data_IF_879757544997
#
_entry.id   IF_879757544997
#
_cell.length_a   1.000
_cell.length_b   1.000
_cell.length_c   1.000
_cell.angle_alpha   90.00
_cell.angle_beta   90.00
_cell.angle_gamma   90.00
#
_symmetry.space_group_name_H-M   'P 1'
#
loop_
_entity.id
_entity.type
_entity.pdbx_description
1 polymer ?
#
# COMPACT_ATOMS: atom_id res chain seq x y z
N UNK A 1 -7.66 -16.19 -1.49
CA UNK A 1 -8.25 -15.93 -2.67
C UNK A 1 -6.56 -15.20 -3.35
N UNK A 2 -5.94 -15.54 -4.40
CA UNK A 2 -4.95 -14.86 -4.90
C UNK A 2 -4.96 -13.73 -5.55
N UNK A 3 -4.97 -12.63 -5.62
CA UNK A 3 -5.20 -11.45 -6.95
C UNK A 3 -3.57 -11.52 -7.47
N UNK A 4 -3.48 -11.37 -8.57
CA UNK A 4 -1.70 -10.75 -9.04
C UNK A 4 -0.92 -10.15 -8.61
N UNK A 5 -0.20 -9.91 -8.30
CA UNK A 5 0.87 -8.59 -7.74
C UNK A 5 1.65 -8.21 -9.20
N UNK A 6 1.22 -7.06 -10.04
CA UNK A 6 1.95 -6.24 -11.10
C UNK A 6 3.15 -6.66 -11.21
N UNK A 7 4.35 -7.20 -10.96
CA UNK A 7 5.38 -7.23 -11.13
C UNK A 7 5.96 -6.73 -12.64
N UNK A 8 5.98 -5.83 -13.14
CA UNK A 8 5.96 -5.74 -14.67
C UNK A 8 7.01 -6.43 -15.52
N UNK A 9 6.03 -7.65 -16.49
CA UNK A 9 6.12 -8.28 -17.14
C UNK A 9 5.33 -9.38 -17.74
N UNK A 10 4.89 -9.31 -18.64
CA UNK A 10 4.29 -10.30 -19.33
C UNK A 10 3.43 -10.89 -18.99
N UNK A 11 2.04 -11.28 -19.02
CA UNK A 11 0.88 -11.69 -18.93
C UNK A 11 1.01 -13.02 -19.96
N UNK A 12 1.40 -13.66 -19.09
CA UNK A 12 1.21 -15.73 -19.43
C UNK A 12 0.25 -15.60 -20.78
N UNK A 13 0.27 -15.97 -21.55
CA UNK A 13 -0.40 -16.16 -22.88
C UNK A 13 -1.38 -16.59 -22.23
N UNK A 14 -1.86 -17.18 -21.59
CA UNK A 14 -3.16 -18.36 -21.09
C UNK A 14 -3.67 -17.26 -19.82
N UNK A 15 -3.62 -16.34 -19.23
CA UNK A 15 -4.31 -15.79 -17.80
C UNK A 15 -5.60 -15.17 -18.52
N UNK A 16 -6.34 -15.45 -17.44
CA UNK A 16 -7.69 -14.59 -17.65
C UNK A 16 -7.60 -13.47 -17.86
N UNK A 17 -8.16 -12.54 -18.79
CA UNK A 17 -8.55 -11.13 -18.41
C UNK A 17 -8.81 -9.99 -17.58
N UNK A 18 -9.31 -11.01 -16.35
CA UNK A 18 -9.93 -10.86 -14.67
C UNK A 18 -8.84 -10.48 -14.06
N UNK A 19 -7.17 -10.46 -14.62
CA UNK A 19 -6.06 -10.79 -13.55
C UNK A 19 -6.12 -12.17 -12.95
N UNK A 20 -7.15 -12.57 -12.48
CA UNK A 20 -6.92 -14.03 -12.04
C UNK A 20 -6.23 -15.09 -12.69
N UNK A 21 -5.26 -15.45 -12.03
CA UNK A 21 -4.36 -16.83 -12.35
C UNK A 21 -5.24 -18.19 -11.95
N UNK A 22 -5.47 -18.12 -10.29
CA UNK A 22 -6.09 -19.27 -9.77
C UNK A 22 -7.24 -18.80 -8.21
N UNK A 23 -8.08 -19.63 -7.92
CA UNK A 23 -8.71 -18.83 -6.42
C UNK A 23 -8.61 -20.41 -6.01
N UNK A 24 -8.12 -20.14 -4.62
CA UNK A 24 -8.34 -21.30 -3.38
C UNK A 24 -9.20 -21.02 -2.25
N UNK A 25 -9.75 -22.19 -2.15
CA UNK A 25 -10.70 -22.34 -0.98
C UNK A 25 -10.32 -23.21 0.04
N UNK A 26 -10.20 -23.00 1.19
CA UNK A 26 -10.10 -23.89 2.40
C UNK A 26 -11.39 -23.65 3.44
N UNK A 27 -11.72 -25.15 3.83
CA UNK A 27 -13.29 -25.24 4.73
C UNK A 27 -13.07 -25.97 5.80
N UNK A 28 -11.80 -26.63 5.44
CA UNK A 28 -11.28 -27.56 6.74
C UNK A 28 -9.61 -27.66 6.90
N UNK A 29 -8.74 -28.13 7.99
CA UNK A 29 -7.88 -28.28 7.76
C UNK A 29 -7.50 -29.38 6.71
N UNK A 30 -7.92 -30.21 6.37
CA UNK A 30 -7.39 -30.99 5.40
C UNK A 30 -7.81 -30.59 4.25
N UNK A 31 -8.85 -29.83 3.78
CA UNK A 31 -9.48 -29.48 2.83
C UNK A 31 -9.46 -28.19 2.33
N UNK A 32 -8.60 -27.97 1.06
CA UNK A 32 -8.42 -27.25 0.18
C UNK A 32 -8.35 -27.14 -1.01
N UNK A 33 -9.11 -26.68 -1.83
CA UNK A 33 -9.43 -26.34 -3.49
C UNK A 33 -8.96 -25.70 -3.93
N UNK A 34 -8.13 -25.88 -5.36
CA UNK A 34 -8.49 -24.49 -5.92
C UNK A 34 -8.77 -24.48 -7.28
N UNK A 35 -9.14 -23.53 -8.03
CA UNK A 35 -9.94 -23.34 -9.11
C UNK A 35 -9.31 -22.64 -10.31
N UNK A 36 -8.27 -23.42 -11.52
CA UNK A 36 -7.72 -22.28 -12.22
C UNK A 36 -8.62 -21.47 -13.26
N UNK A 37 -8.00 -20.15 -13.27
CA UNK A 37 -8.72 -19.31 -13.89
C UNK A 37 -8.11 -19.33 -15.20
N UNK A 38 -8.16 -19.78 -16.17
CA UNK A 38 -7.80 -19.62 -17.78
C UNK A 38 -9.00 -19.05 -18.59
N UNK A 39 -8.47 -18.76 -19.76
CA UNK A 39 -9.37 -18.25 -20.87
C UNK A 39 -11.09 -19.10 -20.73
N UNK A 40 -11.01 -20.69 -20.37
CA UNK A 40 -12.12 -21.37 -20.59
C UNK A 40 -13.51 -21.21 -19.31
N UNK A 41 -12.81 -20.72 -18.12
CA UNK A 41 -13.55 -20.39 -16.84
C UNK A 41 -14.33 -18.80 -17.43
N UNK A 42 -15.76 -19.69 -16.98
CA UNK A 42 -16.59 -18.17 -16.36
C UNK A 42 -16.55 -17.75 -15.24
N UNK A 43 -15.41 -16.45 -15.22
CA UNK A 43 -15.64 -15.68 -13.66
C UNK A 43 -16.98 -15.09 -13.22
N UNK A 44 -17.82 -14.90 -14.38
CA UNK A 44 -18.94 -14.36 -13.91
C UNK A 44 -19.70 -15.52 -12.83
N UNK A 45 -19.96 -16.34 -13.74
CA UNK A 45 -20.79 -17.14 -13.04
C UNK A 45 -19.97 -17.87 -11.70
N UNK A 46 -18.97 -18.35 -11.39
CA UNK A 46 -17.66 -18.48 -10.48
C UNK A 46 -17.82 -17.81 -9.33
N UNK A 47 -17.72 -16.31 -9.65
CA UNK A 47 -17.56 -15.37 -8.74
C UNK A 47 -19.26 -14.85 -7.48
N UNK A 48 -20.52 -15.23 -8.70
CA UNK A 48 -21.59 -15.34 -8.23
C UNK A 48 -21.88 -16.41 -7.48
N UNK A 49 -21.09 -17.87 -7.66
CA UNK A 49 -21.31 -18.78 -6.78
C UNK A 49 -20.47 -18.78 -5.33
N UNK A 50 -19.67 -18.28 -5.78
CA UNK A 50 -18.77 -17.72 -4.46
C UNK A 50 -19.42 -16.98 -3.40
N UNK A 51 -20.26 -15.51 -4.28
CA UNK A 51 -20.81 -14.80 -3.29
C UNK A 51 -21.95 -15.19 -2.76
N UNK A 52 -22.74 -16.66 -3.58
CA UNK A 52 -23.71 -17.25 -2.63
C UNK A 52 -22.92 -17.95 -1.55
N UNK A 53 -21.88 -19.04 -2.06
CA UNK A 53 -21.49 -19.09 -0.50
C UNK A 53 -20.50 -18.62 0.63
N UNK A 54 -20.55 -17.13 0.20
CA UNK A 54 -19.62 -15.81 1.66
C UNK A 54 -21.54 -15.50 2.07
N UNK A 55 -22.70 -15.28 1.57
CA UNK A 55 -23.57 -15.36 2.02
C UNK A 55 -24.34 -16.16 3.45
N UNK A 56 -23.75 -17.49 3.19
CA UNK A 56 -24.26 -18.37 4.07
C UNK A 56 -23.46 -19.05 4.90
N UNK A 57 -22.10 -18.59 4.68
CA UNK A 57 -20.70 -18.88 5.85
C UNK A 57 -20.96 -18.40 7.34
N UNK A 58 -20.79 -19.08 8.24
CA UNK A 58 -21.12 -18.29 9.28
C UNK A 58 -19.34 -17.51 9.81
N UNK A 59 -18.85 -17.67 8.69
CA UNK A 59 -17.33 -17.10 8.97
C UNK A 59 -16.91 -16.94 7.76
N UNK A 60 -16.43 -16.21 6.67
CA UNK A 60 -15.98 -15.67 5.90
C UNK A 60 -14.74 -15.09 6.09
N UNK A 61 -13.55 -15.90 6.06
CA UNK A 61 -12.05 -15.37 6.19
C UNK A 61 -11.20 -15.16 4.97
N UNK A 62 -10.20 -14.49 4.92
CA UNK A 62 -9.92 -13.81 3.73
C UNK A 62 -8.31 -13.27 4.50
N UNK A 63 -7.59 -13.00 3.43
CA UNK A 63 -6.45 -11.75 3.80
C UNK A 63 -6.65 -10.95 2.68
N UNK A 64 -7.14 -9.66 3.34
CA UNK A 64 -7.49 -8.26 2.57
C UNK A 64 -8.60 -8.65 2.02
N UNK A 65 -9.58 -8.34 2.49
CA UNK A 65 -11.27 -8.94 2.62
C UNK A 65 -11.48 -7.38 1.51
N UNK A 66 -11.04 -6.11 1.66
CA UNK A 66 -11.48 -5.31 0.99
C UNK A 66 -10.91 -5.19 -0.79
N UNK A 67 -9.73 -5.90 -0.89
CA UNK A 67 -9.61 -6.56 -2.20
C UNK A 67 -10.78 -7.96 -3.04
N UNK A 68 -10.87 -8.24 -2.15
CA UNK A 68 -12.08 -9.14 -2.58
C UNK A 68 -13.51 -8.84 -2.93
N UNK A 69 -13.96 -8.15 -2.05
CA UNK A 69 -14.99 -7.21 -1.78
C UNK A 69 -16.05 -6.97 -3.58
N UNK A 70 -15.01 -6.14 -4.29
CA UNK A 70 -15.16 -6.43 -5.75
C UNK A 70 -15.95 -7.52 -6.56
N UNK A 71 -15.13 -8.39 -6.28
CA UNK A 71 -15.63 -9.66 -6.89
C UNK A 71 -16.73 -10.87 -6.36
N UNK A 72 -16.52 -10.78 -4.85
CA UNK A 72 -17.37 -11.46 -3.84
C UNK A 72 -18.64 -10.57 -3.49
N UNK A 73 -20.13 -10.77 -3.88
CA UNK A 73 -20.97 -9.80 -3.45
C UNK A 73 -21.54 -10.93 -2.39
N UNK A 74 -22.41 -9.85 -1.55
CA UNK A 74 -23.21 -10.24 -0.77
C UNK A 74 -22.62 -10.76 0.98
N UNK A 75 -21.27 -10.45 1.08
CA UNK A 75 -20.53 -11.06 1.83
C UNK A 75 -20.98 -9.97 3.11
N UNK A 76 -21.65 -10.53 3.97
CA UNK A 76 -22.40 -10.08 5.43
C UNK A 76 -21.14 -9.37 6.45
N UNK A 77 -21.03 -8.16 6.81
CA UNK A 77 -20.43 -7.54 7.69
C UNK A 77 -20.23 -8.60 8.88
N UNK A 78 -21.28 -9.24 9.89
CA UNK A 78 -20.98 -10.10 10.49
C UNK A 78 -20.69 -11.32 10.66
N UNK A 79 -20.29 -11.61 9.58
CA UNK A 79 -19.18 -13.47 8.96
C UNK A 79 -18.16 -13.06 8.48
N UNK A 80 -17.74 -11.52 8.11
CA UNK A 80 -16.44 -11.66 7.49
C UNK A 80 -15.34 -11.23 8.69
N UNK A 81 -14.19 -11.68 8.58
CA UNK A 81 -13.20 -11.67 8.92
C UNK A 81 -11.45 -11.95 8.11
N UNK A 82 -11.22 -10.47 8.14
CA UNK A 82 -9.65 -10.34 7.74
C UNK A 82 -8.81 -10.41 8.25
N UNK A 83 -8.27 -11.43 8.16
CA UNK A 83 -6.83 -12.16 9.09
C UNK A 83 -5.64 -10.79 9.05
N UNK A 84 -5.57 -9.83 8.04
CA UNK A 84 -4.87 -9.24 7.61
C UNK A 84 -4.94 -7.64 9.10
N UNK A 85 -5.87 -7.17 9.19
CA UNK A 85 -6.35 -6.54 9.72
C UNK A 85 -6.28 -6.85 11.51
N UNK A 86 -6.97 -8.37 11.60
CA UNK A 86 -7.00 -8.84 12.82
C UNK A 86 -5.16 -8.99 13.11
N UNK A 87 -4.38 -9.33 12.58
CA UNK A 87 -2.81 -9.34 13.14
C UNK A 87 -2.47 -7.57 13.20
N UNK A 88 -2.70 -6.48 12.03
CA UNK A 88 -2.20 -5.56 12.16
C UNK A 88 -2.73 -4.95 13.59
N UNK A 89 -4.10 -5.41 14.12
CA UNK A 89 -4.50 -4.69 15.56
C UNK A 89 -3.93 -5.34 16.59
N UNK A 90 -3.34 -6.46 16.52
CA UNK A 90 -2.59 -7.04 17.98
C UNK A 90 -1.35 -6.81 17.74
N UNK A 91 -0.27 -6.10 16.47
CA UNK A 91 0.62 -5.58 16.74
C UNK A 91 0.84 -4.68 15.92
N UNK A 92 0.95 -3.39 15.62
CA UNK A 92 0.61 -2.28 14.91
C UNK A 92 1.88 -1.64 14.63
N UNK A 93 2.93 -2.17 15.30
CA UNK A 93 4.53 -1.82 14.83
C UNK A 93 5.30 -2.41 13.59
N UNK A 94 4.43 -3.20 12.74
CA UNK A 94 4.26 -3.62 11.41
C UNK A 94 3.47 -2.73 10.28
N UNK A 95 4.17 -2.70 9.48
CA UNK A 95 2.57 -1.42 8.48
C UNK A 95 2.14 -2.68 7.75
N UNK A 96 2.99 -3.59 7.08
CA UNK A 96 2.74 -4.39 5.94
C UNK A 96 2.09 -5.71 6.45
N UNK A 97 1.15 -6.37 6.44
CA UNK A 97 0.91 -7.91 6.90
C UNK A 97 0.35 -8.47 5.79
N UNK A 98 1.76 -9.36 5.63
CA UNK A 98 1.23 -10.75 4.42
C UNK A 98 0.40 -12.06 5.04
N UNK A 99 0.45 -13.16 3.96
CA UNK A 99 -0.33 -14.07 4.89
C UNK A 99 1.04 -15.00 5.64
N UNK A 100 1.93 -14.81 4.53
CA UNK A 100 3.07 -15.79 5.20
C UNK A 100 3.70 -15.11 6.72
N UNK A 101 3.42 -13.74 6.88
CA UNK A 101 4.07 -13.49 8.21
C UNK A 101 2.76 -13.87 9.05
N UNK A 102 1.36 -14.03 8.81
CA UNK A 102 0.19 -14.31 9.57
C UNK A 102 0.86 -15.68 9.72
N UNK A 103 0.86 -16.28 9.15
CA UNK A 103 1.10 -17.97 8.83
C UNK A 103 2.27 -18.49 9.70
N UNK A 104 3.94 -17.25 9.86
CA UNK A 104 4.18 -17.95 10.70
C UNK A 104 4.55 -17.35 12.04
N UNK A 105 4.15 -15.92 12.55
CA UNK A 105 3.40 -15.41 13.60
C UNK A 105 2.54 -16.10 14.42
N UNK A 106 1.78 -16.53 14.19
CA UNK A 106 0.17 -17.12 14.50
C UNK A 106 -0.32 -18.23 14.32
N UNK A 107 0.67 -19.37 13.19
CA UNK A 107 0.24 -20.52 12.76
C UNK A 107 1.57 -21.34 13.17
N UNK A 108 2.35 -20.78 13.30
CA UNK A 108 3.92 -21.74 13.51
C UNK A 108 4.46 -22.31 12.19
N UNK A 109 3.91 -21.77 10.70
CA UNK A 109 4.01 -22.31 10.09
C UNK A 109 5.60 -21.51 9.45
N UNK A 110 6.53 -22.01 9.03
CA UNK A 110 7.41 -21.26 8.52
C UNK A 110 7.58 -20.69 7.13
N UNK A 111 7.28 -19.13 6.74
CA UNK A 111 7.22 -19.22 5.19
C UNK A 111 8.01 -19.15 4.91
N UNK A 112 8.53 -18.83 3.33
CA UNK A 112 9.68 -18.69 2.28
C UNK A 112 9.92 -19.95 1.31
N UNK A 113 8.58 -20.53 1.32
CA UNK A 113 8.26 -21.56 -0.16
C UNK A 113 8.73 -20.69 -1.32
N UNK A 114 9.20 -20.64 -1.97
CA UNK A 114 9.35 -20.87 -3.24
C UNK A 114 8.65 -21.78 -4.17
N UNK A 115 7.39 -21.46 -3.89
CA UNK A 115 6.29 -22.71 -4.59
C UNK A 115 5.79 -22.31 -6.00
N UNK A 116 5.21 -23.04 -6.51
CA UNK A 116 4.36 -22.96 -7.49
C UNK A 116 3.23 -21.99 -7.17
N UNK A 117 2.60 -21.43 -8.04
CA UNK A 117 1.42 -20.50 -7.97
C UNK A 117 0.37 -21.16 -7.54
N UNK A 118 0.27 -22.50 -7.78
CA UNK A 118 -0.98 -23.56 -6.77
C UNK A 118 -0.73 -23.64 -5.45
N UNK A 119 0.38 -24.00 -5.00
CA UNK A 119 0.45 -24.29 -3.55
C UNK A 119 0.42 -22.84 -2.81
N UNK A 120 1.27 -21.71 -3.04
CA UNK A 120 1.40 -19.92 -3.14
C UNK A 120 -0.57 -20.18 -2.26
N UNK A 121 -1.35 -20.03 -3.76
CA UNK A 121 -3.18 -19.71 -3.37
C UNK A 121 -3.55 -20.89 -2.42
N UNK A 122 -3.53 -22.37 -1.84
CA UNK A 122 -3.62 -23.45 -0.93
C UNK A 122 -3.12 -22.71 0.35
N UNK A 123 -1.59 -21.81 0.69
CA UNK A 123 -1.20 -21.31 2.13
C UNK A 123 -1.98 -20.46 1.97
N UNK A 124 -2.08 -19.79 1.16
CA UNK A 124 -3.03 -18.13 1.58
C UNK A 124 -4.19 -18.69 1.97
N UNK A 125 -5.07 -19.47 1.20
CA UNK A 125 -6.30 -19.91 1.80
C UNK A 125 -6.47 -20.40 3.18
N UNK A 126 -5.15 -21.58 3.07
CA UNK A 126 -5.26 -22.11 4.36
C UNK A 126 -5.20 -21.16 5.48
N UNK A 127 -4.10 -20.37 5.12
CA UNK A 127 -3.52 -19.71 6.68
C UNK A 127 -5.18 -18.35 7.26
N UNK A 128 -5.62 -18.14 5.59
CA UNK A 128 -6.70 -17.46 6.15
C UNK A 128 -8.06 -18.48 6.89
N UNK A 129 -7.81 -19.40 6.44
CA UNK A 129 -9.43 -20.38 7.26
C UNK A 129 -8.36 -20.84 8.84
N UNK A 130 -7.22 -21.39 8.92
CA UNK A 130 -6.82 -21.53 10.48
C UNK A 130 -6.21 -20.62 11.06
N UNK A 131 -6.09 -19.13 10.81
CA UNK A 131 -5.84 -18.21 11.47
C UNK A 131 -7.02 -17.18 12.19
N UNK A 132 -7.93 -17.54 11.28
CA UNK A 132 -9.30 -16.76 12.01
C UNK A 132 -9.46 -17.12 13.37
N UNK A 133 -9.93 -18.49 13.33
CA UNK A 133 -9.92 -18.69 15.11
C UNK A 133 -8.43 -18.75 16.18
N UNK A 134 -7.47 -18.76 15.79
CA UNK A 134 -6.33 -18.02 16.52
C UNK A 134 -6.45 -16.29 16.81
N UNK A 135 -6.19 -15.56 16.04
CA UNK A 135 -6.64 -14.00 16.07
C UNK A 135 -7.80 -14.10 16.71
N UNK A 136 -8.95 -14.46 16.41
CA UNK A 136 -10.32 -14.48 17.09
C UNK A 136 -10.42 -14.28 18.79
N UNK A 137 -9.83 -15.29 19.37
CA UNK A 137 -9.01 -15.98 20.16
C UNK A 137 -8.10 -14.28 20.85
N UNK A 138 -7.41 -14.50 20.21
CA UNK A 138 -6.05 -13.10 20.79
C UNK A 138 -6.82 -12.08 21.08
N UNK A 139 -7.44 -11.59 19.97
CA UNK A 139 -8.35 -10.05 19.72
C UNK A 139 -9.13 -10.18 21.04
N UNK A 140 -9.85 -11.65 21.44
CA UNK A 140 -10.55 -11.61 23.09
C UNK A 140 -9.89 -11.33 23.85
N UNK A 141 -8.51 -12.14 24.42
CA UNK A 141 -7.55 -12.17 25.49
C UNK A 141 -7.04 -10.34 25.27
N UNK A 142 -7.11 -9.78 24.47
CA UNK A 142 -6.35 -8.60 24.35
C UNK A 142 -7.25 -7.45 24.37
N UNK A 143 -8.78 -7.87 24.59
CA UNK A 143 -9.68 -6.69 24.68
C UNK A 143 -9.96 -6.28 23.37
N UNK A 144 -9.60 -6.46 22.42
CA UNK A 144 -9.73 -5.87 21.19
C UNK A 144 -11.08 -6.27 20.03
N UNK A 145 -11.42 -7.19 20.49
CA UNK A 145 -12.80 -7.71 19.74
C UNK A 145 -13.58 -6.95 19.45
N UNK A 146 -13.83 -6.18 20.60
CA UNK A 146 -15.06 -5.23 20.19
C UNK A 146 -14.41 -3.96 19.41
N UNK A 147 -13.09 -3.27 19.10
CA UNK A 147 -12.68 -2.65 18.65
C UNK A 147 -12.69 -3.27 16.50
N UNK A 148 -12.25 -4.51 16.92
CA UNK A 148 -12.22 -5.60 15.53
C UNK A 148 -13.42 -5.16 14.87
N UNK A 149 -14.45 -5.93 15.49
CA UNK A 149 -15.90 -6.28 15.05
C UNK A 149 -16.99 -4.91 15.12
N UNK A 150 -17.29 -3.96 15.55
CA UNK A 150 -17.62 -2.85 15.78
C UNK A 150 -17.48 -1.59 15.11
N UNK A 151 -15.63 -1.86 14.69
CA UNK A 151 -15.27 -0.33 14.02
C UNK A 151 -14.14 -1.04 12.86
N UNK A 152 -13.48 -2.04 13.21
CA UNK A 152 -12.40 -2.21 11.81
C UNK A 152 -12.90 -2.78 10.37
N UNK A 153 -13.81 -3.77 10.90
CA UNK A 153 -14.21 -4.42 10.07
C UNK A 153 -15.55 -3.89 9.46
N UNK A 154 -16.20 -3.06 10.19
CA UNK A 154 -17.46 -2.05 9.03
C UNK A 154 -16.46 -0.85 8.37
N UNK A 155 -15.75 -0.79 8.43
CA UNK A 155 -14.45 0.56 7.72
C UNK A 155 -14.19 -0.50 6.59
N UNK A 156 -13.60 -1.21 6.48
CA UNK A 156 -13.52 -1.96 5.73
C UNK A 156 -14.23 -1.72 4.53
N UNK A 157 -15.72 -2.25 4.48
CA UNK A 157 -16.89 -2.33 4.20
C UNK A 157 -16.81 -0.48 3.47
N UNK A 158 -16.87 0.39 4.51
CA UNK A 158 -17.17 1.64 3.83
C UNK A 158 -15.90 2.38 3.26
N UNK A 159 -14.84 1.94 2.92
CA UNK A 159 -13.77 2.31 2.59
C UNK A 159 -13.77 1.65 1.05
N UNK A 160 -14.37 0.51 0.99
CA UNK A 160 -14.28 -0.16 -0.50
C UNK A 160 -15.43 0.63 -0.90
N UNK A 161 -16.41 0.82 -0.32
CA UNK A 161 -17.87 1.74 -0.79
C UNK A 161 -17.24 3.16 -0.87
N UNK A 162 -16.84 4.00 -0.77
CA UNK A 162 -15.81 5.17 -0.65
C UNK A 162 -14.78 5.24 -2.31
N UNK A 163 -14.37 4.35 -1.83
CA UNK A 163 -12.96 3.66 -3.12
C UNK A 163 -13.91 3.92 -4.79
N UNK A 164 -15.10 2.61 -4.72
CA UNK A 164 -15.86 2.45 -5.78
C UNK A 164 -16.98 3.67 -6.21
N UNK A 165 -16.93 4.20 -5.48
CA UNK A 165 -18.10 5.50 -5.78
C UNK A 165 -16.65 6.53 -6.21
N UNK A 166 -15.41 6.54 -5.81
CA UNK A 166 -14.56 7.34 -6.57
C UNK A 166 -14.88 9.18 -6.42
N UNK A 167 -14.12 10.07 -6.43
CA UNK A 167 -14.48 11.64 -6.11
C UNK A 167 -14.08 11.82 -7.91
N UNK A 168 -15.16 12.64 -8.21
CA UNK A 168 -14.84 13.31 -9.47
C UNK A 168 -13.89 14.53 -9.34
N UNK A 169 -12.95 14.48 -10.23
CA UNK A 169 -12.25 15.49 -10.43
C UNK A 169 -12.25 15.68 -12.09
N UNK A 170 -11.47 17.35 -12.18
CA UNK A 170 -11.85 18.04 -12.94
C UNK A 170 -10.35 17.84 -14.32
N UNK A 171 -10.05 16.82 -14.54
CA UNK A 171 -8.98 16.62 -15.04
C UNK A 171 -7.93 17.55 -15.97
N UNK A 172 -8.84 18.62 -16.68
CA UNK A 172 -8.01 19.56 -17.60
C UNK A 172 -8.04 20.80 -16.39
N UNK A 173 -8.45 20.90 -15.31
CA UNK A 173 -8.11 21.99 -13.83
C UNK A 173 -6.69 21.34 -13.32
N UNK A 174 -7.01 20.43 -12.99
CA UNK A 174 -5.80 19.86 -12.32
C UNK A 174 -4.65 20.15 -13.51
N UNK A 175 -4.54 19.36 -14.88
CA UNK A 175 -3.89 19.48 -15.90
C UNK A 175 -2.86 20.96 -15.79
N UNK A 176 -4.10 21.94 -15.90
CA UNK A 176 -3.75 23.02 -16.11
C UNK A 176 -2.96 23.95 -14.69
N UNK A 177 -3.45 23.29 -14.10
CA UNK A 177 -2.48 23.44 -12.83
C UNK A 177 -1.30 23.10 -12.49
N UNK A 178 -0.83 22.03 -12.61
CA UNK A 178 -0.06 21.03 -13.11
C UNK A 178 0.85 21.46 -14.11
N UNK A 179 0.48 21.96 -14.76
CA UNK A 179 1.67 22.92 -16.10
C UNK A 179 2.23 24.25 -15.43
N UNK A 180 1.14 24.86 -14.90
CA UNK A 180 1.11 26.34 -13.97
C UNK A 180 2.33 26.32 -12.97
N UNK A 181 2.63 24.88 -11.96
CA UNK A 181 3.47 24.50 -11.29
C UNK A 181 4.84 24.26 -11.75
N UNK A 182 4.91 23.78 -12.56
CA UNK A 182 5.89 23.46 -13.54
C UNK A 182 6.44 24.57 -13.91
N UNK A 183 5.74 25.29 -14.52
CA UNK A 183 6.54 26.58 -15.37
C UNK A 183 6.91 27.13 -13.77
N UNK A 184 6.37 27.36 -12.59
CA UNK A 184 7.01 28.07 -11.66
C UNK A 184 8.33 27.21 -11.19
N UNK A 185 8.11 26.51 -11.47
CA UNK A 185 9.55 24.98 -10.95
C UNK A 185 10.85 25.76 -11.73
N UNK A 186 10.12 25.59 -12.82
CA UNK A 186 11.72 25.84 -13.95
C UNK A 186 11.78 27.31 -13.90
N UNK A 187 11.44 28.08 -13.56
CA UNK A 187 11.77 29.54 -13.49
C UNK A 187 12.22 29.79 -11.62
N UNK A 188 11.67 29.12 -11.08
CA UNK A 188 12.47 29.11 -9.80
C UNK A 188 14.47 27.99 -9.78
N UNK A 189 14.19 26.72 -10.58
CA UNK A 189 15.34 26.06 -11.30
C UNK A 189 16.39 27.07 -11.42
N UNK A 190 15.92 28.09 -12.82
CA UNK A 190 17.04 28.97 -13.50
C UNK A 190 16.87 30.32 -12.39
N UNK A 191 16.31 30.33 -11.72
CA UNK A 191 17.05 31.59 -10.44
C UNK A 191 18.33 30.86 -9.40
N UNK A 192 18.24 29.40 -8.87
CA UNK A 192 18.99 28.85 -7.90
C UNK A 192 19.83 28.88 -9.01
N UNK A 193 20.37 28.40 -10.10
CA UNK A 193 21.57 28.18 -10.84
C UNK A 193 22.14 29.59 -11.26
N UNK A 194 21.08 30.55 -11.65
CA UNK A 194 22.10 32.16 -11.66
C UNK A 194 22.64 32.19 -10.21
N UNK A 195 21.88 32.24 -9.53
CA UNK A 195 22.27 32.38 -7.86
C UNK A 195 23.42 31.59 -7.36
N UNK A 196 23.60 30.28 -7.65
CA UNK A 196 24.78 29.08 -7.06
C UNK A 196 26.02 29.77 -8.32
N UNK A 197 25.58 30.23 -9.29
CA UNK A 197 26.94 30.78 -10.58
C UNK A 197 27.19 28.90 -11.60
N UNK A 198 26.76 28.09 -11.17
CA UNK A 198 26.52 26.59 -12.13
C UNK A 198 25.57 25.90 -11.79
N UNK A 199 24.74 25.31 -12.69
CA UNK A 199 23.76 23.89 -12.69
C UNK A 199 24.41 23.12 -11.84
N UNK A 200 23.86 22.55 -11.19
CA UNK A 200 23.68 21.43 -10.58
C UNK A 200 22.11 20.30 -9.67
N UNK A 201 22.51 19.70 -9.55
CA UNK A 201 21.35 18.78 -8.87
C UNK A 201 20.71 19.02 -7.91
N UNK A 202 19.60 20.02 -7.86
CA UNK A 202 19.11 20.92 -7.08
C UNK A 202 18.59 19.42 -6.01
N UNK A 203 17.96 18.52 -6.53
CA UNK A 203 17.64 17.18 -5.43
C UNK A 203 18.21 16.38 -4.90
N UNK A 204 19.81 16.76 -5.26
CA UNK A 204 20.76 15.96 -4.47
C UNK A 204 21.47 16.88 -3.04
N UNK A 205 20.83 16.44 -1.88
CA UNK A 205 21.40 17.18 -0.31
C UNK A 205 22.67 17.21 -0.10
N UNK A 206 23.76 15.98 -0.77
CA UNK A 206 25.30 16.34 -0.97
C UNK A 206 25.58 17.51 -1.83
N UNK A 207 25.08 17.70 -3.46
CA UNK A 207 25.50 18.79 -3.96
C UNK A 207 24.91 20.38 -3.88
N UNK A 208 23.62 20.13 -3.28
CA UNK A 208 22.42 21.49 -2.44
C UNK A 208 23.73 21.99 -1.24
N UNK A 209 24.25 20.62 -0.30
CA UNK A 209 25.06 21.02 0.79
C UNK A 209 26.69 21.80 0.22
N UNK A 210 26.88 21.34 -0.45
CA UNK A 210 28.13 22.05 -0.80
C UNK A 210 28.28 22.83 -1.50
N UNK A 211 27.04 23.22 -2.40
CA UNK A 211 26.76 24.56 -2.85
C UNK A 211 26.46 26.12 -1.85
N UNK A 212 25.49 25.33 -0.71
CA UNK A 212 25.49 26.31 0.45
C UNK A 212 26.36 26.97 1.27
N UNK A 213 27.40 25.58 1.08
CA UNK A 213 28.22 25.80 2.42
C UNK A 213 29.44 26.22 2.08
N UNK A 214 29.67 25.57 0.90
CA UNK A 214 31.47 25.94 0.79
C UNK A 214 31.52 27.39 -0.09
N UNK A 215 30.63 27.03 -1.13
CA UNK A 215 30.48 27.69 -2.65
C UNK A 215 29.97 29.64 -1.58
N UNK A 216 28.73 29.58 -1.45
CA UNK A 216 28.01 30.43 -1.35
C UNK A 216 28.34 30.71 0.15
N UNK A 217 29.21 30.49 0.91
CA UNK A 217 29.69 30.24 2.68
C UNK A 217 28.22 30.74 3.24
N UNK A 218 27.10 30.13 3.34
CA UNK A 218 25.99 30.54 4.39
C UNK A 218 26.61 30.08 5.84
N UNK A 219 25.98 30.43 6.82
CA UNK A 219 26.05 30.48 7.93
C UNK A 219 25.29 29.19 8.32
N UNK A 220 25.43 28.89 9.83
CA UNK A 220 24.68 27.62 10.08
C UNK A 220 25.16 26.32 9.97
N UNK A 221 26.24 25.61 9.21
CA UNK A 221 26.78 24.85 8.92
C UNK A 221 26.68 23.61 9.45
N UNK A 222 25.72 22.84 9.44
CA UNK A 222 25.86 21.43 10.42
C UNK A 222 26.69 20.18 9.84
N UNK A 223 27.32 19.96 10.17
CA UNK A 223 28.24 18.30 9.64
C UNK A 223 27.91 17.20 9.75
N UNK A 224 27.68 16.53 8.79
CA UNK A 224 26.93 15.20 9.13
C UNK A 224 28.22 13.89 8.72
N UNK A 225 28.04 12.86 9.00
CA UNK A 225 28.92 11.69 8.74
C UNK A 225 29.15 12.13 7.22
N UNK A 226 28.32 12.37 6.37
CA UNK A 226 28.47 12.01 4.77
C UNK A 226 28.18 13.22 4.67
N UNK A 227 28.65 14.54 5.05
CA UNK A 227 28.64 15.80 4.32
C UNK A 227 27.86 16.85 5.29
N UNK A 228 27.16 17.76 4.41
CA UNK A 228 26.23 18.84 5.07
C UNK A 228 25.08 18.49 5.15
N UNK A 229 24.40 19.05 6.33
CA UNK A 229 23.11 18.74 6.21
C UNK A 229 21.92 19.83 5.75
N UNK A 230 21.03 19.36 4.99
CA UNK A 230 20.09 19.90 4.47
C UNK A 230 18.81 19.88 4.61
N UNK A 231 18.54 19.19 5.90
CA UNK A 231 17.39 19.24 6.80
C UNK A 231 16.22 20.58 6.60
N UNK A 232 14.89 20.27 6.81
CA UNK A 232 14.17 21.60 6.66
C UNK A 232 14.88 22.60 7.96
N UNK A 233 14.61 22.07 9.29
CA UNK A 233 15.20 23.19 10.09
C UNK A 233 16.34 23.64 9.88
N UNK A 234 17.39 23.44 9.08
CA UNK A 234 18.56 24.13 8.43
C UNK A 234 18.29 24.98 7.68
N UNK A 235 17.50 24.75 6.88
CA UNK A 235 17.02 25.32 5.53
C UNK A 235 15.76 26.58 6.11
N UNK A 236 15.47 26.52 6.71
CA UNK A 236 14.41 27.27 7.47
C UNK A 236 15.22 28.32 8.12
N UNK A 237 16.41 28.11 9.13
CA UNK A 237 16.95 29.16 9.89
C UNK A 237 17.87 30.25 9.12
N UNK A 238 18.27 29.31 7.74
CA UNK A 238 19.15 30.00 6.61
C UNK A 238 18.01 31.23 5.53
N UNK A 239 16.94 30.99 5.92
CA UNK A 239 15.59 31.84 4.99
C UNK A 239 15.17 32.99 5.78
N UNK A 240 15.16 32.61 6.72
CA UNK A 240 15.18 33.69 8.14
C UNK A 240 16.26 35.28 7.67
N UNK A 241 17.81 34.76 7.48
CA UNK A 241 18.74 35.49 7.35
C UNK A 241 18.85 36.17 5.70
N UNK A 242 18.01 35.56 5.00
CA UNK A 242 19.12 35.36 3.78
C UNK A 242 17.61 34.53 2.95
N UNK A 243 17.16 35.72 2.21
CA UNK A 243 15.77 35.53 0.98
C UNK A 243 16.04 35.43 0.36
N UNK A 244 16.82 33.95 0.37
CA UNK A 244 17.33 33.25 -1.27
C UNK A 244 15.91 32.50 -1.28
N UNK A 245 15.43 32.40 -2.71
CA UNK A 245 14.06 31.75 -2.53
C UNK A 245 14.38 30.01 -3.13
N UNK A 246 15.73 29.67 -2.79
CA UNK A 246 16.24 28.43 -2.40
C UNK A 246 15.24 27.53 -1.43
N UNK A 247 15.14 28.08 -0.71
CA UNK A 247 15.21 27.68 0.39
C UNK A 247 13.48 27.09 0.52
N UNK A 248 12.61 28.03 0.28
CA UNK A 248 11.34 27.92 -0.01
C UNK A 248 11.00 26.47 -1.46
N UNK A 249 11.77 26.24 -2.24
CA UNK A 249 11.51 25.17 -3.06
C UNK A 249 11.69 23.27 -2.77
N UNK A 250 12.85 23.17 -1.16
CA UNK A 250 12.42 21.70 -0.84
C UNK A 250 10.64 21.32 -0.64
N UNK A 251 10.62 22.22 -0.49
CA UNK A 251 8.57 22.07 0.37
C UNK A 251 7.61 21.98 -0.82
N UNK A 252 7.64 22.38 -1.87
CA UNK A 252 6.94 22.02 -3.38
C UNK A 252 7.49 20.37 -3.91
N UNK A 253 8.54 19.63 -3.41
CA UNK A 253 8.88 18.96 -3.88
C UNK A 253 8.67 17.71 -3.20
N UNK A 254 8.62 17.99 -2.08
CA UNK A 254 8.25 17.18 -0.71
C UNK A 254 6.48 16.68 -1.30
N UNK A 255 5.74 18.06 -1.21
CA UNK A 255 4.28 17.70 -1.44
C UNK A 255 4.09 16.84 -2.49
N UNK A 256 5.35 17.03 -3.91
CA UNK A 256 4.93 16.23 -5.14
C UNK A 256 5.29 14.98 -4.89
N UNK A 257 6.25 14.70 -3.76
CA UNK A 257 6.75 12.97 -3.64
C UNK A 257 5.86 11.99 -2.45
N UNK A 258 4.02 13.15 -2.35
CA UNK A 258 3.12 12.13 -2.39
C UNK A 258 2.62 11.72 -3.42
N UNK A 259 3.70 10.85 -3.47
CA UNK A 259 2.82 9.91 -5.08
C UNK A 259 2.59 8.62 -4.43
N UNK A 260 1.14 8.47 -5.18
CA UNK A 260 0.60 6.88 -5.32
C UNK A 260 1.15 5.66 -4.90
#
# INVERSE_FOLDING_TARGET
>A
MYKRQDEGNVLPLFAHPSGFGRIAIAWSEKDVVTIPCDLSTDMEFLFAKLSHVAEKVSCFSVCGLKEILPYIKNVKQSSAFDVIVAAYLLNPLKSDYTYEDVAEQYLGIAGGIQAELNVKCCYEAYTAFAAASVLDNKLKEAEMDRLFYEIEMPLVFTLYEMESAGVKVEAEALKLYGDQLGEQIIQLEHQIYEMAGEEFNINSPKQLGVILFEKLNMPHAKKTKTGYSTAADVLEKLAEEYPLSLIHISEPTRLGMISY
#
